data_IF_576420328430
#
_entry.id   IF_576420328430
#
_cell.length_a   1.000
_cell.length_b   1.000
_cell.length_c   1.000
_cell.angle_alpha   90.00
_cell.angle_beta   90.00
_cell.angle_gamma   90.00
#
_symmetry.space_group_name_H-M   'P 1'
#
loop_
_entity.id
_entity.type
_entity.pdbx_description
1 polymer ?
#
# COMPACT_ATOMS: atom_id res chain seq x y z
N UNK A 1 42.72 -13.82 34.00
CA UNK A 1 42.58 -13.71 32.85
C UNK A 1 43.67 -12.82 32.19
N UNK A 2 44.69 -13.19 31.57
CA UNK A 2 45.88 -11.94 31.56
C UNK A 2 45.62 -10.58 30.84
N UNK A 3 45.79 -9.23 31.63
CA UNK A 3 45.79 -8.36 30.98
C UNK A 3 46.02 -7.99 29.33
N UNK A 4 46.67 -8.67 28.69
CA UNK A 4 47.05 -8.77 27.02
C UNK A 4 45.95 -9.60 27.18
N UNK A 5 45.16 -11.31 27.49
CA UNK A 5 43.74 -11.37 26.52
C UNK A 5 43.15 -10.47 26.82
N UNK A 6 42.48 -9.71 28.16
CA UNK A 6 41.56 -8.94 28.06
C UNK A 6 41.22 -7.63 27.06
N UNK A 7 42.95 -7.04 26.85
CA UNK A 7 42.94 -5.72 25.33
C UNK A 7 42.80 -6.84 24.20
N UNK A 8 43.29 -7.80 23.86
CA UNK A 8 42.83 -8.85 22.97
C UNK A 8 41.37 -8.84 22.57
N UNK A 9 40.49 -9.16 23.54
CA UNK A 9 39.28 -9.29 23.12
C UNK A 9 38.34 -8.15 23.18
N UNK A 10 39.01 -7.01 23.91
CA UNK A 10 38.44 -5.78 23.56
C UNK A 10 38.25 -5.03 21.86
N UNK A 11 39.50 -5.13 21.70
CA UNK A 11 39.80 -5.04 20.65
C UNK A 11 39.43 -5.86 19.58
N UNK A 12 38.96 -7.14 19.66
CA UNK A 12 37.79 -7.79 18.75
C UNK A 12 36.66 -7.06 18.71
N UNK A 13 35.99 -7.23 19.86
CA UNK A 13 34.94 -6.53 19.68
C UNK A 13 34.43 -5.03 19.26
N UNK A 14 35.75 -4.32 19.44
CA UNK A 14 35.62 -3.01 18.48
C UNK A 14 35.72 -2.77 17.62
N UNK A 15 36.35 -3.95 16.59
CA UNK A 15 36.34 -4.41 15.49
C UNK A 15 35.27 -4.73 14.55
N UNK A 16 34.68 -5.86 15.87
CA UNK A 16 32.98 -5.82 15.15
C UNK A 16 32.49 -5.42 14.93
N UNK A 17 32.02 -4.37 16.25
CA UNK A 17 31.15 -3.33 16.33
C UNK A 17 31.23 -2.46 15.20
N UNK A 18 32.53 -2.13 15.13
CA UNK A 18 33.12 -1.19 13.66
C UNK A 18 32.48 -1.62 12.28
N UNK A 19 32.92 -3.34 11.89
CA UNK A 19 32.30 -3.83 11.03
C UNK A 19 30.88 -3.54 10.88
N UNK A 20 29.94 -3.46 11.82
CA UNK A 20 28.52 -3.72 12.07
C UNK A 20 27.97 -2.60 11.45
N UNK A 21 28.87 -1.07 12.48
CA UNK A 21 28.57 0.10 12.03
C UNK A 21 28.67 0.45 10.47
N UNK A 22 29.68 -0.15 10.22
CA UNK A 22 29.72 0.18 8.48
C UNK A 22 28.71 -0.54 8.19
N UNK A 23 28.25 -1.88 7.83
CA UNK A 23 27.52 -2.62 7.46
C UNK A 23 26.48 -1.99 7.22
N UNK A 24 25.62 -1.44 8.69
CA UNK A 24 24.86 -0.21 8.56
C UNK A 24 24.53 0.49 7.89
N UNK A 25 25.32 1.54 7.97
CA UNK A 25 25.30 2.70 7.15
C UNK A 25 25.59 2.43 5.11
N UNK A 26 26.15 1.56 5.12
CA UNK A 26 26.28 0.96 3.61
C UNK A 26 24.53 0.44 3.34
N UNK A 27 23.68 -0.33 4.49
CA UNK A 27 23.03 -0.85 4.08
C UNK A 27 21.58 0.53 3.77
N UNK A 28 21.81 1.59 4.59
CA UNK A 28 21.35 2.94 4.88
C UNK A 28 21.25 3.51 3.00
N UNK A 29 22.41 3.20 2.18
CA UNK A 29 22.19 3.86 0.39
C UNK A 29 22.51 2.37 -0.31
N UNK A 30 22.43 1.81 0.56
CA UNK A 30 22.10 0.24 -1.10
C UNK A 30 21.21 -0.73 -0.82
N UNK A 31 20.94 -0.44 0.58
CA UNK A 31 20.39 -1.85 0.97
C UNK A 31 21.03 -2.54 1.88
N UNK A 32 20.06 -4.02 2.19
CA UNK A 32 20.67 -5.20 2.53
C UNK A 32 21.44 -5.41 1.93
N UNK A 33 22.64 -6.27 2.74
CA UNK A 33 24.15 -6.84 1.66
C UNK A 33 23.45 -7.60 0.50
N UNK A 34 23.89 -7.50 -0.34
CA UNK A 34 23.92 -8.63 -1.08
C UNK A 34 22.16 -8.23 -1.94
N UNK A 35 21.20 -7.24 -1.21
CA UNK A 35 19.35 -7.37 -1.74
C UNK A 35 19.41 -6.96 -3.17
N UNK A 36 20.12 -5.91 -3.52
CA UNK A 36 19.79 -6.05 -5.02
C UNK A 36 20.41 -6.73 -6.02
N UNK A 37 20.98 -7.79 -5.57
CA UNK A 37 21.03 -9.45 -6.68
C UNK A 37 19.99 -10.03 -6.21
N UNK A 38 19.46 -10.18 -5.34
CA UNK A 38 18.01 -11.05 -4.71
C UNK A 38 17.02 -10.84 -5.82
N UNK A 39 16.78 -8.60 -5.54
CA UNK A 39 15.69 -7.92 -6.41
C UNK A 39 15.92 -8.02 -7.38
N UNK A 40 17.27 -8.18 -8.40
CA UNK A 40 17.24 -8.41 -9.58
C UNK A 40 16.58 -9.70 -9.96
N UNK A 41 16.77 -10.57 -9.19
CA UNK A 41 16.48 -11.83 -9.80
C UNK A 41 14.94 -12.14 -9.69
N UNK A 42 14.62 -11.87 -8.57
CA UNK A 42 13.07 -11.26 -8.43
C UNK A 42 12.22 -11.02 -9.67
N UNK A 43 12.74 -9.36 -9.59
CA UNK A 43 12.33 -8.74 -10.66
C UNK A 43 12.33 -9.49 -12.23
N UNK A 44 13.36 -9.84 -12.65
CA UNK A 44 13.91 -10.43 -13.79
C UNK A 44 12.62 -11.58 -14.15
N UNK A 45 12.81 -12.42 -13.57
CA UNK A 45 11.67 -13.55 -13.64
C UNK A 45 10.19 -13.40 -12.86
N UNK A 46 9.94 -12.17 -12.70
CA UNK A 46 8.41 -11.94 -13.02
C UNK A 46 8.27 -11.31 -14.04
N UNK A 47 9.04 -10.56 -14.65
CA UNK A 47 9.05 -9.05 -15.80
C UNK A 47 9.11 -10.34 -16.90
N UNK A 48 9.95 -11.69 -17.12
CA UNK A 48 10.27 -12.52 -17.80
C UNK A 48 8.93 -13.48 -18.15
N UNK A 49 8.28 -13.71 -16.59
CA UNK A 49 7.46 -14.10 -17.03
C UNK A 49 5.85 -13.63 -17.49
N UNK A 50 6.49 -11.77 -16.80
CA UNK A 50 5.12 -11.35 -17.36
C UNK A 50 4.56 -10.65 -19.27
N UNK A 51 5.61 -10.14 -18.83
CA UNK A 51 6.43 -10.08 -20.48
C UNK A 51 7.11 -10.52 -21.67
N UNK A 52 7.39 -11.64 -21.31
CA UNK A 52 8.18 -12.24 -22.39
C UNK A 52 9.99 -12.31 -22.42
N UNK A 53 10.95 -12.14 -23.22
CA UNK A 53 12.14 -11.55 -23.57
C UNK A 53 12.37 -10.38 -22.66
N UNK A 54 13.04 -10.18 -21.72
CA UNK A 54 12.80 -8.77 -20.93
C UNK A 54 14.42 -8.35 -20.64
N UNK A 55 15.12 -7.27 -20.84
CA UNK A 55 16.33 -6.74 -20.29
C UNK A 55 16.64 -5.50 -19.84
N UNK A 56 17.18 -5.29 -18.72
CA UNK A 56 17.57 -4.49 -17.91
C UNK A 56 18.05 -3.37 -18.36
N UNK A 57 17.13 -2.00 -18.10
CA UNK A 57 17.70 -0.82 -19.11
C UNK A 57 18.77 -0.47 -17.90
N UNK A 58 18.50 -0.25 -16.84
CA UNK A 58 19.38 0.41 -15.66
C UNK A 58 19.68 -0.64 -14.59
N UNK A 59 21.02 -0.06 -13.64
CA UNK A 59 20.68 -0.79 -12.82
C UNK A 59 19.71 -1.16 -11.72
N UNK A 60 19.54 -2.39 -11.18
CA UNK A 60 18.67 -2.24 -9.49
C UNK A 60 19.11 -1.43 -8.76
N UNK A 61 18.54 0.02 -8.09
CA UNK A 61 18.92 0.66 -7.27
C UNK A 61 17.94 1.13 -6.03
N UNK A 62 18.75 1.17 -5.22
CA UNK A 62 17.82 0.95 -3.51
C UNK A 62 17.10 2.24 -3.29
N UNK A 63 15.86 2.51 -3.28
CA UNK A 63 15.57 3.67 -2.47
C UNK A 63 15.29 3.28 -1.09
N UNK A 64 16.28 4.35 0.52
CA UNK A 64 15.65 4.19 1.55
C UNK A 64 14.24 4.15 2.33
N UNK A 65 13.73 5.41 1.60
CA UNK A 65 12.61 6.29 1.80
C UNK A 65 11.70 5.31 1.25
N UNK A 66 11.33 4.26 0.86
CA UNK A 66 10.44 3.72 0.08
C UNK A 66 10.98 2.02 0.48
N UNK A 67 12.15 1.96 0.38
CA UNK A 67 12.69 1.01 1.41
C UNK A 67 12.33 -0.24 0.40
N UNK A 68 12.44 -0.13 -1.06
CA UNK A 68 12.17 -1.00 -2.52
C UNK A 68 13.57 -0.47 -2.81
N UNK A 69 13.30 -1.94 -3.75
CA UNK A 69 14.85 -1.53 -5.24
C UNK A 69 13.94 -1.87 -6.43
N UNK A 70 14.27 -0.52 -7.35
CA UNK A 70 13.83 -0.10 -8.63
C UNK A 70 14.54 -1.03 -9.65
N UNK A 71 13.89 -1.15 -10.97
CA UNK A 71 14.83 -1.57 -12.12
C UNK A 71 13.82 -1.01 -13.33
N UNK A 72 14.19 -0.30 -14.32
CA UNK A 72 13.72 0.35 -15.26
C UNK A 72 14.37 -1.32 -16.60
N UNK A 73 13.34 -1.54 -17.32
CA UNK A 73 13.26 -2.90 -18.02
C UNK A 73 12.71 -2.47 -19.93
N UNK A 74 13.31 -2.75 -20.66
CA UNK A 74 12.90 -2.58 -22.28
C UNK A 74 12.50 -4.24 -22.56
N UNK A 75 11.04 -4.54 -22.93
CA UNK A 75 10.78 -5.83 -23.55
C UNK A 75 11.11 -6.03 -24.64
N UNK A 76 11.29 -6.99 -25.58
CA UNK A 76 11.39 -7.57 -27.50
C UNK A 76 11.20 -6.92 -28.17
N UNK A 77 10.50 -5.89 -27.84
CA UNK A 77 9.68 -5.37 -28.94
C UNK A 77 9.49 -3.67 -28.96
N UNK A 78 11.11 -3.37 -27.77
CA UNK A 78 10.93 -1.35 -27.37
C UNK A 78 9.87 -1.14 -26.66
N UNK A 79 9.23 -2.27 -26.08
CA UNK A 79 8.03 -1.77 -24.33
C UNK A 79 8.96 -1.30 -23.58
N UNK A 80 8.46 0.14 -23.11
CA UNK A 80 9.04 0.66 -22.12
C UNK A 80 8.56 -0.57 -20.72
N UNK A 81 8.53 -1.43 -20.08
CA UNK A 81 8.35 -1.80 -18.75
C UNK A 81 9.14 -0.68 -17.71
N UNK A 82 8.40 0.60 -17.36
CA UNK A 82 8.72 1.95 -16.56
C UNK A 82 8.63 0.65 -15.14
N UNK A 83 9.75 0.89 -13.98
CA UNK A 83 9.61 0.43 -13.03
C UNK A 83 8.79 -0.39 -12.54
N UNK A 84 9.46 -1.26 -12.81
CA UNK A 84 9.11 -2.75 -11.83
C UNK A 84 10.14 -2.36 -10.60
N UNK A 85 9.33 -2.11 -8.84
CA UNK A 85 9.71 -2.20 -7.92
C UNK A 85 9.64 -3.36 -6.86
N UNK A 86 10.65 -3.76 -6.13
CA UNK A 86 10.75 -4.86 -5.11
C UNK A 86 11.06 -4.39 -3.70
N UNK A 87 10.45 -4.95 -2.47
CA UNK A 87 10.69 -4.50 -1.51
C UNK A 87 11.35 -6.31 -0.75
N UNK A 88 12.58 -6.39 -0.35
CA UNK A 88 13.45 -7.33 0.15
C UNK A 88 12.26 -7.64 1.46
N UNK A 89 11.63 -6.60 2.23
CA UNK A 89 11.47 -6.66 4.03
C UNK A 89 9.45 -8.00 3.63
N UNK A 90 8.95 -6.64 2.36
CA UNK A 90 7.48 -7.48 2.20
C UNK A 90 7.65 -8.62 1.43
N UNK A 91 8.56 -8.88 0.92
CA UNK A 91 8.72 -9.95 -0.36
C UNK A 91 7.32 -9.78 -1.44
N UNK A 92 7.38 -8.36 -2.11
CA UNK A 92 6.46 -7.91 -2.99
C UNK A 92 7.20 -7.38 -3.71
N UNK A 93 6.43 -7.24 -5.17
CA UNK A 93 6.94 -6.37 -6.44
C UNK A 93 5.43 -5.80 -6.76
N UNK A 94 5.79 -4.16 -7.06
CA UNK A 94 4.97 -3.01 -7.64
C UNK A 94 5.23 -3.73 -9.30
N UNK A 95 4.44 -3.39 -10.22
CA UNK A 95 4.46 -3.43 -11.78
C UNK A 95 3.65 -1.95 -11.72
N UNK A 96 4.43 -0.41 -12.88
CA UNK A 96 3.48 0.53 -12.42
C UNK A 96 2.54 0.35 -13.65
N UNK A 97 2.61 -0.80 -15.06
CA UNK A 97 1.97 -0.74 -16.27
C UNK A 97 0.66 -1.87 -15.80
N UNK A 98 1.17 -2.34 -14.66
CA UNK A 98 -0.24 -3.93 -14.58
C UNK A 98 -1.14 -2.94 -13.60
N UNK A 99 -0.15 -1.50 -12.55
CA UNK A 99 -1.30 -1.29 -11.52
C UNK A 99 -1.73 0.41 -12.34
N UNK A 100 -1.27 0.80 -13.36
CA UNK A 100 -2.33 1.72 -14.41
C UNK A 100 -3.44 0.81 -14.96
N UNK A 101 -3.08 -0.43 -15.31
CA UNK A 101 -4.47 -0.93 -16.22
C UNK A 101 -5.20 -1.48 -14.72
N UNK A 102 -5.27 -1.75 -13.70
CA UNK A 102 -5.94 -2.47 -12.82
C UNK A 102 -6.49 -1.18 -12.06
N UNK A 103 -6.32 -0.06 -11.89
CA UNK A 103 -6.40 0.98 -11.81
C UNK A 103 -7.57 1.54 -12.48
N UNK A 104 -7.19 1.88 -13.82
CA UNK A 104 -8.34 1.96 -14.78
C UNK A 104 -9.66 0.93 -15.00
N UNK A 105 -9.66 -0.05 -14.64
CA UNK A 105 -10.64 -0.94 -14.33
C UNK A 105 -11.78 -0.65 -12.84
N UNK A 106 -10.50 -0.54 -12.23
CA UNK A 106 -11.37 -0.17 -10.56
C UNK A 106 -11.99 0.88 -10.52
N UNK A 107 -11.51 2.15 -11.48
CA UNK A 107 -12.29 3.18 -11.53
C UNK A 107 -13.66 3.07 -12.00
N UNK A 108 -13.90 2.77 -13.23
CA UNK A 108 -15.15 2.41 -13.35
C UNK A 108 -16.06 1.70 -12.53
N UNK A 109 -15.72 0.21 -12.26
CA UNK A 109 -16.55 -0.31 -11.37
C UNK A 109 -16.30 0.23 -9.87
N UNK A 110 -15.62 1.42 -9.66
CA UNK A 110 -15.85 1.50 -8.10
C UNK A 110 -16.66 2.95 -8.54
N UNK A 111 -17.33 3.63 -9.46
CA UNK A 111 -17.76 4.29 -10.41
C UNK A 111 -19.21 3.90 -9.67
N UNK A 112 -19.65 2.69 -10.18
CA UNK A 112 -20.74 2.00 -10.20
C UNK A 112 -21.29 1.72 -8.68
N UNK A 113 -20.23 1.27 -8.10
CA UNK A 113 -20.21 0.65 -6.49
C UNK A 113 -20.71 1.70 -5.80
N UNK A 114 -19.88 3.35 -5.98
CA UNK A 114 -20.55 4.06 -5.22
C UNK A 114 -21.96 4.56 -5.24
N UNK A 115 -22.66 4.46 -6.59
CA UNK A 115 -23.99 5.08 -7.07
C UNK A 115 -25.11 4.38 -6.18
N UNK A 116 -24.59 2.86 -5.83
CA UNK A 116 -25.87 2.02 -4.75
C UNK A 116 -25.75 2.79 -2.97
N UNK A 117 -25.00 3.58 -3.29
CA UNK A 117 -24.76 4.41 -1.62
C UNK A 117 -26.06 5.61 -1.32
N UNK A 118 -26.22 5.66 -0.13
CA UNK A 118 -27.72 6.32 0.57
C UNK A 118 -27.43 7.70 0.00
N UNK A 119 -28.83 8.40 -0.16
CA UNK A 119 -28.83 9.96 -0.67
C UNK A 119 -28.19 11.28 0.45
N UNK A 120 -27.62 10.75 1.32
CA UNK A 120 -26.88 11.64 2.39
C UNK A 120 -25.55 11.59 1.96
N UNK A 121 -24.69 10.63 1.05
CA UNK A 121 -23.60 10.06 1.13
C UNK A 121 -23.16 10.52 -0.13
N UNK A 122 -21.97 11.45 0.24
CA UNK A 122 -21.11 11.85 -1.58
C UNK A 122 -19.75 11.38 -1.10
N UNK A 123 -19.41 10.53 -1.93
CA UNK A 123 -18.25 9.91 -2.35
C UNK A 123 -17.37 10.43 -3.58
N UNK A 124 -15.94 10.87 -2.96
CA UNK A 124 -15.17 11.14 -3.44
C UNK A 124 -14.60 10.07 -5.12
N UNK A 125 -13.51 10.67 -5.95
CA UNK A 125 -12.89 9.01 -6.26
C UNK A 125 -11.86 8.25 -5.47
N UNK A 126 -12.04 7.21 -5.45
CA UNK A 126 -11.28 5.92 -4.72
C UNK A 126 -10.05 6.04 -5.61
N UNK A 127 -9.08 4.63 -5.09
CA UNK A 127 -8.20 4.27 -5.82
C UNK A 127 -7.54 3.16 -5.37
N UNK A 128 -7.09 2.23 -6.03
CA UNK A 128 -6.72 1.30 -5.50
C UNK A 128 -5.25 0.96 -5.63
N UNK A 129 -4.40 0.73 -4.67
CA UNK A 129 -2.79 0.23 -5.23
C UNK A 129 -2.84 -1.20 -4.96
N UNK A 130 -2.09 -1.70 -6.09
CA UNK A 130 -1.53 -3.27 -5.98
C UNK A 130 -0.52 -3.44 -5.86
N UNK A 131 -0.08 -4.54 -5.31
CA UNK A 131 1.09 -5.02 -5.08
C UNK A 131 1.19 -6.99 -5.55
N UNK A 132 2.05 -7.50 -5.77
CA UNK A 132 2.09 -8.57 -5.87
C UNK A 132 3.01 -9.52 -5.19
N UNK A 133 2.32 -10.46 -4.52
CA UNK A 133 2.96 -11.28 -3.72
C UNK A 133 4.19 -12.27 -4.27
N UNK A 134 5.70 -11.81 -3.88
CA UNK A 134 6.80 -12.62 -4.74
C UNK A 134 6.92 -14.19 -4.08
N UNK A 135 6.41 -14.63 -3.09
CA UNK A 135 6.45 -16.06 -3.41
C UNK A 135 5.86 -17.10 -4.12
N UNK A 136 4.44 -16.72 -4.86
CA UNK A 136 4.02 -17.76 -5.72
C UNK A 136 4.54 -17.90 -7.21
N UNK A 137 3.88 -18.31 -7.97
CA UNK A 137 4.77 -18.53 -9.79
C UNK A 137 3.99 -17.30 -10.22
N UNK A 138 5.35 -17.18 -10.74
CA UNK A 138 4.69 -15.79 -11.85
C UNK A 138 3.95 -15.96 -13.20
N UNK A 139 3.53 -15.41 -13.74
CA UNK A 139 2.69 -16.37 -15.46
C UNK A 139 2.23 -14.30 -15.65
N UNK A 140 1.83 -15.00 -17.18
CA UNK A 140 1.52 -13.65 -18.04
C UNK A 140 0.04 -13.08 -17.72
N UNK A 141 -1.05 -14.08 -16.93
CA UNK A 141 -2.47 -13.60 -16.53
C UNK A 141 -2.42 -12.79 -15.43
N UNK A 142 -3.36 -12.14 -15.56
CA UNK A 142 -3.43 -11.58 -14.18
C UNK A 142 -4.08 -12.00 -13.09
N UNK A 143 -5.13 -12.78 -14.05
CA UNK A 143 -6.18 -13.71 -12.60
C UNK A 143 -5.57 -14.54 -11.89
N UNK A 144 -4.67 -15.00 -12.30
CA UNK A 144 -3.37 -15.88 -12.15
C UNK A 144 -2.47 -15.83 -11.02
N UNK A 145 -1.88 -14.09 -11.06
CA UNK A 145 -0.91 -13.94 -9.90
C UNK A 145 -1.85 -13.34 -8.54
N UNK A 146 -1.07 -13.86 -7.96
CA UNK A 146 -1.55 -13.47 -6.38
C UNK A 146 -1.34 -11.85 -5.92
N UNK A 147 -2.04 -11.06 -6.32
CA UNK A 147 -2.25 -9.99 -6.40
C UNK A 147 -2.69 -9.57 -4.66
N UNK A 148 -2.48 -8.44 -4.11
CA UNK A 148 -2.92 -7.79 -2.74
C UNK A 148 -3.06 -6.27 -3.10
N UNK A 149 -4.48 -5.88 -2.48
CA UNK A 149 -4.85 -4.80 -2.96
C UNK A 149 -5.38 -3.94 -2.04
N UNK A 150 -5.02 -2.61 -1.78
CA UNK A 150 -5.19 -1.75 -0.63
C UNK A 150 -6.48 -0.61 -1.83
N UNK A 151 -7.28 -0.14 -0.62
CA UNK A 151 -8.15 0.27 -1.46
C UNK A 151 -8.59 1.27 -0.45
N UNK A 152 -8.06 3.09 -1.20
CA UNK A 152 -8.14 4.02 -0.54
C UNK A 152 -9.83 5.20 -1.04
N UNK A 153 -10.67 5.08 0.24
CA UNK A 153 -11.16 6.50 -0.37
C UNK A 153 -11.13 7.68 0.58
N UNK A 154 -10.71 8.66 0.56
CA UNK A 154 -10.32 10.03 1.36
C UNK A 154 -11.25 11.07 1.39
N UNK A 155 -12.51 10.66 0.73
CA UNK A 155 -13.46 11.52 1.09
C UNK A 155 -14.84 11.18 0.75
N UNK A 156 -14.93 10.34 1.79
CA UNK A 156 -16.65 10.04 2.72
C UNK A 156 -17.35 11.15 3.16
N UNK A 157 -17.97 11.53 2.79
CA UNK A 157 -18.98 12.98 3.02
C UNK A 157 -20.44 12.72 3.60
N UNK A 158 -20.80 12.86 4.71
CA UNK A 158 -22.79 12.92 4.95
C UNK A 158 -23.35 13.55 5.83
N UNK A 159 -24.22 14.01 5.08
CA UNK A 159 -24.65 14.66 4.94
C UNK A 159 -25.95 15.12 5.81
N UNK A 160 -25.97 13.65 6.51
CA UNK A 160 -27.38 13.77 7.55
C UNK A 160 -27.06 14.24 9.41
N UNK A 161 -27.89 15.74 9.02
CA UNK A 161 -27.39 16.26 10.47
C UNK A 161 -28.25 15.57 11.83
N UNK A 162 -28.91 14.87 11.45
CA UNK A 162 -29.71 13.94 12.63
C UNK A 162 -28.65 12.67 13.02
N UNK A 163 -27.47 12.38 12.53
CA UNK A 163 -26.86 11.27 12.68
C UNK A 163 -26.10 11.61 14.41
N UNK A 164 -26.25 10.70 15.36
CA UNK A 164 -25.69 10.91 16.62
C UNK A 164 -24.36 9.98 16.34
N UNK A 165 -23.41 10.39 17.21
CA UNK A 165 -22.00 10.37 17.66
C UNK A 165 -21.52 8.97 17.55
N UNK A 166 -23.01 8.12 18.34
CA UNK A 166 -22.67 6.78 18.41
C UNK A 166 -22.42 6.03 16.90
N UNK A 167 -23.42 6.37 16.10
CA UNK A 167 -23.80 6.34 14.45
C UNK A 167 -22.54 6.46 13.69
N UNK A 168 -22.04 7.77 13.98
CA UNK A 168 -20.99 8.33 13.04
C UNK A 168 -19.68 7.08 12.92
N UNK A 169 -19.60 6.96 14.76
CA UNK A 169 -18.27 6.03 14.63
C UNK A 169 -18.22 4.33 13.87
N UNK A 170 -20.05 4.10 13.11
CA UNK A 170 -20.20 3.13 12.97
C UNK A 170 -20.43 2.80 11.19
N UNK A 171 -20.46 4.65 10.61
CA UNK A 171 -20.76 4.48 9.37
C UNK A 171 -19.91 4.27 8.31
N UNK A 172 -18.50 4.74 8.69
CA UNK A 172 -17.36 4.44 7.79
C UNK A 172 -17.06 2.95 7.55
N UNK A 173 -17.55 2.05 8.48
CA UNK A 173 -17.26 0.62 8.21
C UNK A 173 -18.70 -0.05 7.84
N UNK A 174 -19.86 0.29 7.80
CA UNK A 174 -20.82 0.10 6.94
C UNK A 174 -20.28 0.54 5.23
N UNK A 175 -20.12 1.67 5.07
CA UNK A 175 -20.12 2.20 3.80
C UNK A 175 -18.88 1.28 3.22
N UNK A 176 -17.46 1.39 4.16
CA UNK A 176 -16.68 0.64 3.23
C UNK A 176 -16.95 -0.95 3.17
N UNK A 177 -17.74 -1.71 4.22
CA UNK A 177 -18.12 -3.24 3.38
C UNK A 177 -19.03 -3.34 2.63
N UNK A 178 -20.00 -2.28 2.35
CA UNK A 178 -20.89 -2.24 1.35
C UNK A 178 -20.07 -2.22 -0.28
N UNK A 179 -18.99 -1.13 -0.03
CA UNK A 179 -18.57 -0.81 -1.40
C UNK A 179 -17.62 -2.47 -1.46
N UNK A 180 -16.95 -3.00 -0.63
CA UNK A 180 -16.11 -4.08 -0.97
C UNK A 180 -16.76 -5.04 -1.26
N UNK A 181 -18.03 -5.51 -0.79
CA UNK A 181 -19.01 -6.34 -1.15
C UNK A 181 -19.66 -6.33 -2.77
N UNK A 182 -19.96 -4.95 -3.12
CA UNK A 182 -20.65 -4.22 -4.68
C UNK A 182 -19.27 -4.71 -5.63
N UNK A 183 -18.11 -4.41 -5.24
CA UNK A 183 -16.66 -4.56 -6.11
C UNK A 183 -16.82 -6.24 -6.23
N UNK A 184 -17.29 -6.99 -4.91
CA UNK A 184 -17.12 -8.53 -5.38
C UNK A 184 -15.47 -8.93 -4.99
N UNK A 185 -15.76 -10.16 -5.63
CA UNK A 185 -14.52 -11.11 -6.38
C UNK A 185 -13.35 -10.48 -7.14
N UNK A 186 -13.74 -9.79 -7.63
CA UNK A 186 -12.80 -8.85 -8.79
C UNK A 186 -11.35 -8.59 -8.26
N UNK A 187 -11.71 -7.83 -6.99
CA UNK A 187 -10.54 -7.45 -6.34
C UNK A 187 -9.77 -7.95 -5.16
N UNK A 188 -8.63 -8.38 -4.97
CA UNK A 188 -7.93 -9.35 -3.58
C UNK A 188 -8.09 -7.74 -2.62
N UNK A 189 -9.06 -6.95 -2.08
CA UNK A 189 -8.76 -6.10 -1.17
C UNK A 189 -8.27 -6.53 0.35
N UNK A 190 -7.47 -6.80 0.96
CA UNK A 190 -6.75 -7.36 1.91
C UNK A 190 -6.44 -6.08 2.53
N UNK A 191 -6.45 -4.62 1.97
CA UNK A 191 -6.00 -3.43 3.03
C UNK A 191 -6.99 -2.58 2.89
N UNK A 192 -7.53 -1.52 3.87
CA UNK A 192 -8.03 -0.25 3.68
C UNK A 192 -7.46 0.96 4.49
N UNK A 193 -7.96 1.93 3.44
CA UNK A 193 -7.35 3.26 4.31
C UNK A 193 -9.18 4.33 3.68
N UNK A 194 -9.45 4.50 4.92
CA UNK A 194 -10.54 5.45 4.34
C UNK A 194 -11.13 6.85 6.10
N UNK A 195 -11.42 7.53 5.00
CA UNK A 195 -11.71 8.82 5.78
C UNK A 195 -13.17 9.14 5.27
N UNK A 196 -14.07 9.55 6.26
CA UNK A 196 -15.15 9.97 6.60
C UNK A 196 -15.18 10.91 7.97
N UNK A 197 -16.30 12.10 7.09
CA UNK A 197 -16.78 13.21 7.70
C UNK A 197 -18.30 13.31 7.70
N UNK A 198 -18.81 14.09 9.04
CA UNK A 198 -20.35 13.93 9.10
C UNK A 198 -20.12 15.14 9.98
N UNK A 199 -21.49 15.57 10.64
CA UNK A 199 -21.62 16.74 11.86
C UNK A 199 -20.88 16.51 12.69
N UNK A 200 -20.56 15.54 13.77
CA UNK A 200 -19.91 14.82 14.60
C UNK A 200 -18.75 14.55 14.29
N UNK A 201 -17.65 15.45 13.42
CA UNK A 201 -16.39 14.69 13.20
C UNK A 201 -15.90 14.36 11.86
N UNK A 202 -14.44 13.93 11.83
CA UNK A 202 -13.82 12.86 10.92
C UNK A 202 -13.12 11.83 11.72
N UNK A 203 -13.39 10.42 10.80
CA UNK A 203 -13.49 9.02 11.40
C UNK A 203 -12.57 9.26 10.44
N UNK A 204 -11.43 7.86 10.14
CA UNK A 204 -10.66 7.54 9.60
C UNK A 204 -10.42 5.62 10.31
N UNK A 205 -10.68 4.74 9.11
CA UNK A 205 -10.17 3.62 9.24
C UNK A 205 -8.58 2.97 8.27
N UNK A 206 -7.94 2.71 9.20
CA UNK A 206 -6.64 2.10 8.71
C UNK A 206 -6.31 0.45 9.40
N UNK A 207 -6.86 -0.13 7.94
CA UNK A 207 -6.43 -1.42 8.39
C UNK A 207 -5.42 -2.12 6.72
N UNK A 208 -4.94 -2.72 7.33
CA UNK A 208 -3.95 -3.59 6.64
C UNK A 208 -3.60 -5.32 6.72
N UNK A 209 -3.64 -5.73 6.38
CA UNK A 209 -3.10 -7.41 5.56
C UNK A 209 -4.09 -7.75 6.58
N UNK A 210 -5.49 -7.88 7.00
CA UNK A 210 -6.40 -8.02 7.39
C UNK A 210 -7.96 -8.96 7.28
N UNK A 211 -8.51 -9.67 7.74
CA UNK A 211 -10.07 -9.79 7.23
C UNK A 211 -10.58 -8.61 7.11
N UNK A 212 -11.33 -8.13 5.88
CA UNK A 212 -12.57 -6.59 6.47
C UNK A 212 -13.75 -7.27 6.86
N UNK A 213 -13.80 -8.03 7.46
CA UNK A 213 -15.08 -7.93 8.25
C UNK A 213 -15.74 -6.75 8.68
N UNK A 214 -16.86 -6.46 8.55
CA UNK A 214 -17.94 -5.84 9.35
C UNK A 214 -17.43 -5.13 10.73
N UNK A 215 -17.10 -6.21 11.75
CA UNK A 215 -16.49 -6.08 13.19
C UNK A 215 -15.08 -5.81 13.10
N UNK A 216 -14.46 -6.33 12.21
CA UNK A 216 -12.80 -5.84 11.70
C UNK A 216 -12.30 -4.16 11.47
N UNK A 217 -13.49 -3.68 10.64
CA UNK A 217 -13.43 -2.14 10.22
C UNK A 217 -13.75 -1.57 11.27
N UNK A 218 -15.09 -1.79 12.26
CA UNK A 218 -15.80 -1.12 13.54
C UNK A 218 -14.49 -0.70 14.64
N UNK A 219 -13.44 -1.93 14.36
CA UNK A 219 -12.26 -1.56 15.90
C UNK A 219 -11.31 -1.12 15.40
N UNK A 220 -11.34 -0.67 14.05
CA UNK A 220 -10.10 -0.02 13.46
C UNK A 220 -10.77 1.59 13.29
N UNK A 221 -11.98 1.44 13.00
CA UNK A 221 -12.28 3.22 13.15
C UNK A 221 -12.09 4.23 14.08
N UNK A 222 -11.48 5.36 14.10
CA UNK A 222 -11.02 6.31 15.03
C UNK A 222 -11.44 7.36 14.76
N UNK A 223 -11.54 8.50 15.65
CA UNK A 223 -11.98 9.75 15.54
C UNK A 223 -10.64 11.00 15.33
N UNK A 224 -10.64 11.37 14.09
CA UNK A 224 -9.38 11.98 14.13
C UNK A 224 -9.10 13.67 14.00
N UNK A 225 -8.22 13.78 15.07
CA UNK A 225 -8.71 15.66 16.14
C UNK A 225 -7.62 16.51 14.73
N UNK A 226 -7.15 16.20 14.01
CA UNK A 226 -6.24 17.52 12.79
C UNK A 226 -7.42 17.10 11.37
N UNK A 227 -7.97 18.07 11.22
CA UNK A 227 -8.94 17.90 9.59
C UNK A 227 -8.34 19.42 8.74
N UNK A 228 -8.91 19.36 7.93
CA UNK A 228 -8.60 20.30 6.83
C UNK A 228 -9.19 21.24 6.80
N UNK A 229 -9.09 22.18 6.34
CA UNK A 229 -10.04 23.78 6.40
C UNK A 229 -11.20 23.46 6.00
N UNK A 230 -11.01 22.74 4.57
CA UNK A 230 -12.32 22.33 3.45
C UNK A 230 -13.17 21.46 4.51
N UNK A 231 -12.58 20.92 5.34
CA UNK A 231 -13.37 19.53 6.12
C UNK A 231 -14.08 20.40 7.45
N UNK A 232 -13.52 21.21 8.00
CA UNK A 232 -13.85 22.07 9.21
C UNK A 232 -15.05 23.14 8.39
N UNK A 233 -15.08 23.48 7.45
CA UNK A 233 -16.09 24.76 6.59
C UNK A 233 -17.48 23.56 5.99
N UNK A 234 -17.06 22.20 5.96
CA UNK A 234 -17.86 21.42 5.62
C UNK A 234 -19.20 21.16 6.74
N UNK A 235 -18.18 20.30 7.31
CA UNK A 235 -18.88 20.42 9.29
C UNK A 235 -19.62 21.61 9.91
N UNK A 236 -18.63 22.46 9.73
CA UNK A 236 -19.63 23.51 10.12
C UNK A 236 -20.75 24.29 9.81
N UNK A 237 -21.05 23.84 7.93
CA UNK A 237 -22.18 24.36 6.79
C UNK A 237 -23.47 23.60 7.12
N UNK A 238 -23.20 21.82 8.01
CA UNK A 238 -24.23 20.93 8.20
C UNK A 238 -24.57 21.63 9.42
N UNK A 239 -23.62 22.08 10.88
CA UNK A 239 -24.42 22.39 12.12
C UNK A 239 -25.27 23.82 12.32
N UNK A 240 -24.93 24.41 10.88
CA UNK A 240 -25.91 25.68 10.63
C UNK A 240 -27.53 25.71 9.89
N UNK A 241 -27.76 24.26 9.97
CA UNK A 241 -28.88 24.40 8.94
C UNK A 241 -29.85 23.44 10.01
#
# INVERSE_FOLDING_TARGET
MSKNRFFLILKVIIIVLLCFIGLFVFSLFKGPPFGGILAKNKILNYASAMYGDVQLVTKVDYNIKDQYYFAELSGGNNQNIKEIRYSLFENKLGDEVLMEKISTEFNSDFFVAKEFLQENIQITDGYIYTVIDANNKYTNKIEDLSLEQKLYILGIKNSDISIIEKESIKKPAEITRKIIDQLGDKYNITAVQIIYMDVNGVFQIVADNSNLSYSDLEKKTSKIQEIGEEDKLFIESLKLK
#
